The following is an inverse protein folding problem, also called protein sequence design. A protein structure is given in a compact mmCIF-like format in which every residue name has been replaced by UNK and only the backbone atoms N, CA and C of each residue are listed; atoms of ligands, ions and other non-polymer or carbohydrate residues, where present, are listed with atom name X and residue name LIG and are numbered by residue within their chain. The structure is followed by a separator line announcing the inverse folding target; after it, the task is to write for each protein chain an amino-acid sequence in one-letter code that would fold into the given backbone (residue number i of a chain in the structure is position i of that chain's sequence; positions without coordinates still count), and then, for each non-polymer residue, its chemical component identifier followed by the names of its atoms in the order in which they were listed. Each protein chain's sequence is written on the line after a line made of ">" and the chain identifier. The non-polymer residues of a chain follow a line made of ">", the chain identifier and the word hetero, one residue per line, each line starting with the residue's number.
data_IF_175007356821
#
_entry.id   IF_175007356821
#
_cell.length_a   1.000
_cell.length_b   1.000
_cell.length_c   1.000
_cell.angle_alpha   90.00
_cell.angle_beta   90.00
_cell.angle_gamma   90.00
#
_symmetry.space_group_name_H-M   'P 1'
#
loop_
_entity.id
_entity.type
_entity.pdbx_description
1 polymer ?
#
# COMPACT_ATOMS: atom_id res chain seq x y z
N UNK A 1 10.75 -17.79 -3.82
CA UNK A 1 10.23 -17.83 -5.92
C UNK A 1 9.42 -16.41 -5.86
N UNK A 2 9.86 -15.91 -6.68
CA UNK A 2 9.08 -14.68 -7.18
C UNK A 2 7.41 -14.99 -7.60
N UNK A 3 6.30 -14.23 -6.67
CA UNK A 3 5.13 -14.22 -7.36
C UNK A 3 4.86 -13.89 -8.95
N UNK A 4 4.60 -14.85 -9.35
CA UNK A 4 3.71 -14.95 -10.77
C UNK A 4 2.37 -14.48 -11.17
N UNK A 5 2.27 -13.24 -11.67
CA UNK A 5 1.12 -12.88 -12.40
C UNK A 5 0.36 -13.57 -13.22
N UNK A 6 -1.52 -13.61 -13.25
CA UNK A 6 -2.26 -14.20 -13.51
C UNK A 6 -1.92 -13.60 -15.77
N UNK A 7 -2.25 -14.71 -16.08
CA UNK A 7 -1.99 -14.62 -17.01
C UNK A 7 -3.09 -14.00 -17.58
N UNK A 8 -4.45 -14.09 -17.83
CA UNK A 8 -5.52 -13.21 -18.30
C UNK A 8 -5.72 -12.01 -17.71
N UNK A 9 -4.61 -11.36 -16.38
CA UNK A 9 -5.00 -9.99 -15.87
C UNK A 9 -3.29 -9.57 -16.17
N UNK A 10 -2.79 -9.17 -17.62
CA UNK A 10 -1.69 -8.73 -17.38
C UNK A 10 -1.49 -7.29 -17.38
N UNK A 11 -0.12 -6.92 -16.37
CA UNK A 11 -0.16 -5.96 -15.98
C UNK A 11 0.34 -5.03 -17.25
N UNK A 12 0.00 -3.66 -17.70
CA UNK A 12 0.53 -2.79 -18.41
C UNK A 12 1.47 -2.83 -18.78
N UNK A 13 1.92 -2.58 -19.90
CA UNK A 13 3.29 -2.38 -20.39
C UNK A 13 4.18 -1.55 -20.02
N UNK A 14 3.28 -0.03 -20.21
CA UNK A 14 3.90 0.88 -19.71
C UNK A 14 4.51 1.14 -18.27
N UNK A 15 3.73 0.39 -17.29
CA UNK A 15 3.82 0.83 -16.17
C UNK A 15 5.25 -0.42 -15.36
N UNK A 16 5.14 -1.81 -16.71
CA UNK A 16 6.75 -2.72 -16.57
C UNK A 16 7.85 -1.81 -17.26
N UNK A 17 7.38 -0.73 -18.02
CA UNK A 17 8.53 -0.16 -18.80
C UNK A 17 8.94 0.76 -17.34
N UNK A 18 8.45 1.84 -17.27
CA UNK A 18 8.52 2.38 -15.90
C UNK A 18 9.08 1.99 -14.50
N UNK A 19 9.15 0.66 -14.59
CA UNK A 19 9.44 -0.17 -12.93
C UNK A 19 10.76 -0.89 -13.37
N UNK A 20 10.97 -1.23 -14.31
CA UNK A 20 11.90 -1.39 -15.00
C UNK A 20 13.42 -0.19 -15.24
N UNK A 21 13.04 1.01 -15.38
CA UNK A 21 13.94 2.03 -15.53
C UNK A 21 14.09 2.58 -14.17
N UNK A 22 13.15 2.23 -13.36
CA UNK A 22 13.24 2.55 -12.10
C UNK A 22 14.30 1.88 -10.89
N UNK A 23 14.25 0.10 -11.78
CA UNK A 23 15.05 -1.08 -11.04
C UNK A 23 16.59 -0.43 -11.69
N UNK A 24 16.86 -0.53 -12.75
CA UNK A 24 18.15 -0.05 -13.82
C UNK A 24 18.60 1.23 -12.87
N UNK A 25 17.88 2.53 -12.27
CA UNK A 25 18.34 3.69 -11.88
C UNK A 25 18.55 3.50 -10.38
N UNK A 26 17.98 2.99 -9.49
CA UNK A 26 18.36 1.95 -8.11
C UNK A 26 19.32 1.23 -8.09
N UNK A 27 19.52 0.25 -8.85
CA UNK A 27 20.68 -0.22 -9.28
C UNK A 27 22.29 0.24 -9.11
N UNK A 28 22.12 1.64 -10.00
CA UNK A 28 23.08 2.43 -10.22
C UNK A 28 23.59 2.81 -8.54
N UNK A 29 22.85 4.05 -8.39
CA UNK A 29 22.49 4.18 -6.97
C UNK A 29 22.64 2.89 -5.60
N UNK A 30 22.84 1.75 -5.84
CA UNK A 30 22.43 1.05 -4.69
C UNK A 30 21.08 1.39 -3.70
N UNK A 31 20.07 1.43 -4.06
CA UNK A 31 19.19 1.87 -3.54
C UNK A 31 18.49 0.84 -3.36
N UNK A 32 17.68 0.73 -2.33
CA UNK A 32 16.75 -0.81 -2.20
C UNK A 32 15.34 0.22 -2.44
N UNK A 33 14.17 -0.41 -2.95
CA UNK A 33 12.96 0.31 -3.35
C UNK A 33 11.94 -1.06 -3.13
N UNK A 34 10.38 -0.18 -3.09
CA UNK A 34 9.45 -1.18 -3.40
C UNK A 34 8.16 -0.18 -4.08
N UNK A 35 7.42 -1.03 -4.80
CA UNK A 35 6.19 -0.57 -5.66
C UNK A 35 5.32 -0.21 -3.83
N UNK A 36 4.55 1.04 -4.00
CA UNK A 36 3.85 1.09 -3.11
C UNK A 36 2.21 2.07 -3.68
N UNK A 37 1.62 2.46 -3.02
CA UNK A 37 0.08 2.57 -3.92
C UNK A 37 -1.03 1.85 -3.81
N UNK A 38 -1.89 2.73 -5.34
CA UNK A 38 -2.82 1.88 -5.64
C UNK A 38 -1.97 0.97 -6.62
N UNK A 39 -0.93 0.89 -7.25
CA UNK A 39 -0.15 0.07 -8.31
C UNK A 39 0.46 -1.28 -7.58
N UNK A 40 0.88 -1.00 -6.40
CA UNK A 40 1.18 -2.26 -5.30
C UNK A 40 -0.25 -3.28 -5.05
N UNK A 41 -1.10 -2.46 -5.09
CA UNK A 41 -2.50 -3.27 -4.65
C UNK A 41 -3.23 -3.67 -5.87
N UNK A 42 -2.84 -3.30 -6.90
CA UNK A 42 -3.03 -3.90 -8.52
C UNK A 42 -2.72 -5.15 -8.61
N UNK A 43 -1.50 -5.29 -8.73
CA UNK A 43 -0.36 -5.91 -8.54
C UNK A 43 -0.59 -7.31 -7.75
N UNK A 44 -1.00 -6.64 -6.73
CA UNK A 44 -1.28 -8.37 -5.72
C UNK A 44 -2.85 -8.73 -5.30
N UNK A 45 -3.70 -8.30 -6.27
CA UNK A 45 -4.98 -8.00 -6.03
C UNK A 45 -6.02 -8.43 -7.98
N UNK A 46 -5.58 -7.10 -8.11
CA UNK A 46 -6.26 -7.84 -9.96
C UNK A 46 -5.36 -8.42 -10.76
N UNK A 47 -3.78 -8.23 -10.92
CA UNK A 47 -2.66 -8.94 -11.71
C UNK A 47 -2.68 -9.96 -11.15
N UNK A 48 -2.44 -10.53 -9.45
CA UNK A 48 -2.33 -11.85 -9.58
C UNK A 48 -3.90 -12.72 -9.13
N UNK A 49 -4.62 -11.98 -8.43
CA UNK A 49 -5.99 -13.11 -8.19
C UNK A 49 -7.39 -12.63 -9.14
N UNK A 50 -7.16 -11.85 -10.23
CA UNK A 50 -8.33 -11.48 -11.11
C UNK A 50 -9.75 -10.63 -9.94
N UNK A 51 -9.27 -9.73 -8.82
CA UNK A 51 -9.76 -9.40 -8.31
C UNK A 51 -10.04 -8.00 -8.70
N UNK A 52 -10.80 -7.93 -9.74
CA UNK A 52 -10.97 -6.17 -10.15
C UNK A 52 -11.68 -5.10 -9.04
N UNK A 53 -11.03 -3.87 -9.84
CA UNK A 53 -11.39 -2.43 -8.85
C UNK A 53 -12.22 -2.02 -10.13
N UNK A 54 -12.65 -0.58 -9.77
CA UNK A 54 -13.61 -0.17 -10.21
C UNK A 54 -12.98 1.51 -10.98
N UNK A 55 -11.69 1.57 -10.64
CA UNK A 55 -11.10 2.47 -10.91
C UNK A 55 -9.00 2.35 -11.07
N UNK A 56 -8.79 2.55 -13.02
CA UNK A 56 -7.56 2.60 -13.15
C UNK A 56 -6.78 3.63 -12.45
N UNK A 57 -5.74 3.43 -12.30
CA UNK A 57 -4.32 4.41 -11.53
C UNK A 57 -3.88 5.02 -12.81
N UNK A 58 -3.63 6.40 -12.79
CA UNK A 58 -2.45 6.56 -13.78
C UNK A 58 -1.03 7.06 -13.03
N UNK A 59 -0.89 6.40 -12.05
CA UNK A 59 0.37 6.96 -11.14
C UNK A 59 1.13 5.45 -10.76
N UNK A 60 2.33 5.68 -10.37
CA UNK A 60 3.04 4.60 -9.95
C UNK A 60 3.67 5.15 -8.94
N UNK A 61 3.49 5.00 -7.48
CA UNK A 61 3.90 5.00 -6.26
C UNK A 61 5.11 4.13 -5.88
N UNK A 62 6.35 4.59 -5.75
CA UNK A 62 7.69 3.82 -5.16
C UNK A 62 8.00 4.29 -3.97
N UNK A 63 8.19 3.69 -2.71
CA UNK A 63 9.37 3.67 -1.94
C UNK A 63 10.59 3.63 -2.29
N UNK A 64 11.99 4.77 -1.91
CA UNK A 64 13.13 4.61 -2.30
C UNK A 64 14.21 4.86 -1.06
N UNK A 65 14.62 3.52 0.10
CA UNK A 65 15.46 3.68 0.75
C UNK A 65 16.78 4.27 0.04
N UNK A 66 17.32 5.79 0.64
CA UNK A 66 17.83 6.83 0.30
C UNK A 66 18.69 7.43 1.47
N UNK A 67 19.87 7.11 1.29
CA UNK A 67 20.42 7.99 2.64
C UNK A 67 20.91 9.64 2.93
N UNK A 68 20.47 9.94 2.05
CA UNK A 68 20.79 11.40 1.16
C UNK A 68 20.22 12.37 0.34
N UNK A 69 19.38 13.82 0.52
CA UNK A 69 18.93 14.15 -1.08
C UNK A 69 20.19 13.89 -2.33
N UNK A 70 21.54 13.80 -1.90
CA UNK A 70 22.33 13.79 -2.85
C UNK A 70 21.93 12.18 -3.42
N UNK A 71 21.66 11.61 -2.90
CA UNK A 71 21.38 10.20 -3.46
C UNK A 71 20.15 10.21 -4.28
N UNK A 72 19.07 10.52 -3.89
CA UNK A 72 17.10 11.39 -4.10
C UNK A 72 17.81 11.82 -5.48
N UNK A 73 18.92 12.79 -5.71
CA UNK A 73 19.31 13.61 -6.93
C UNK A 73 19.56 12.31 -7.88
N UNK A 74 20.59 11.66 -7.57
CA UNK A 74 21.90 10.91 -8.52
C UNK A 74 20.74 9.64 -8.86
N UNK A 75 19.46 9.17 -7.92
CA UNK A 75 18.25 8.33 -8.91
C UNK A 75 17.62 9.40 -9.91
N UNK A 76 17.01 10.53 -9.31
CA UNK A 76 16.46 11.07 -10.37
C UNK A 76 16.62 11.46 -11.79
N UNK A 77 18.36 11.74 -11.41
CA UNK A 77 19.29 12.76 -12.83
C UNK A 77 19.58 11.56 -13.71
N UNK A 78 19.54 10.08 -13.22
CA UNK A 78 19.51 8.79 -13.51
C UNK A 78 18.49 8.22 -14.72
N UNK A 79 16.85 8.34 -14.17
CA UNK A 79 15.83 8.40 -14.54
C UNK A 79 15.35 9.54 -15.52
N UNK A 80 16.01 10.55 -15.69
CA UNK A 80 15.74 11.93 -16.44
C UNK A 80 16.63 12.04 -17.69
N UNK A 81 18.07 11.13 -17.37
CA UNK A 81 18.75 10.91 -18.07
C UNK A 81 18.87 10.22 -18.98
N UNK A 82 17.63 9.08 -19.07
CA UNK A 82 17.00 8.19 -20.00
C UNK A 82 16.23 8.99 -21.21
N UNK A 83 16.26 10.41 -21.25
CA UNK A 83 15.14 10.56 -21.80
C UNK A 83 13.73 11.03 -21.75
N UNK A 84 13.38 10.18 -20.37
CA UNK A 84 11.87 9.77 -20.74
C UNK A 84 10.93 10.20 -19.77
N UNK A 85 11.74 10.60 -18.81
CA UNK A 85 11.34 11.47 -17.75
C UNK A 85 11.78 13.06 -17.72
N UNK A 86 10.87 13.20 -17.17
CA UNK A 86 10.96 14.99 -16.68
C UNK A 86 10.44 15.21 -15.34
N UNK A 87 11.15 16.60 -14.62
CA UNK A 87 10.87 16.86 -13.48
C UNK A 87 9.22 17.34 -13.25
N UNK A 88 8.44 17.42 -12.52
CA UNK A 88 6.77 17.27 -12.22
C UNK A 88 7.04 19.10 -11.59
N UNK A 89 5.68 19.71 -11.69
CA UNK A 89 5.85 20.50 -10.28
C UNK A 89 5.39 19.88 -9.13
N UNK A 90 5.18 18.70 -9.10
CA UNK A 90 5.06 18.12 -7.17
C UNK A 90 6.34 17.47 -7.20
N UNK A 91 7.05 17.97 -6.35
CA UNK A 91 8.57 17.48 -5.98
C UNK A 91 8.62 16.06 -5.92
N UNK A 92 7.65 15.22 -5.60
CA UNK A 92 7.75 14.01 -5.83
C UNK A 92 7.64 13.03 -6.98
N UNK A 93 7.26 14.03 -7.86
CA UNK A 93 6.70 13.38 -8.98
C UNK A 93 7.65 13.64 -9.84
N UNK A 94 7.92 12.41 -11.04
CA UNK A 94 8.38 13.14 -12.62
C UNK A 94 7.16 12.24 -13.15
N UNK A 95 7.23 12.92 -14.40
CA UNK A 95 6.06 12.77 -15.45
C UNK A 95 7.25 11.73 -17.01
N UNK A 96 6.23 10.36 -16.74
CA UNK A 96 7.04 9.68 -17.93
C UNK A 96 6.22 10.03 -19.23
N UNK A 97 6.88 9.26 -20.47
CA UNK A 97 6.54 9.53 -21.64
C UNK A 97 7.02 8.39 -22.04
N UNK A 98 6.47 7.60 -23.35
CA UNK A 98 6.47 6.42 -23.56
C UNK A 98 7.19 6.92 -24.92
N UNK A 99 8.04 6.34 -25.29
CA UNK A 99 9.02 6.82 -26.47
C UNK A 99 8.18 6.95 -27.81
N UNK A 100 7.11 5.39 -27.49
CA UNK A 100 6.68 5.33 -29.20
C UNK A 100 5.31 5.91 -29.37
N UNK A 101 4.28 5.81 -28.14
CA UNK A 101 3.26 6.19 -28.14
C UNK A 101 3.05 7.76 -27.75
N UNK A 102 4.15 8.28 -27.33
CA UNK A 102 3.40 9.59 -26.55
C UNK A 102 2.76 9.63 -25.46
N UNK A 103 2.54 8.28 -25.09
CA UNK A 103 1.35 7.89 -23.89
C UNK A 103 1.95 8.78 -21.94
N UNK A 104 1.27 9.17 -21.26
CA UNK A 104 1.69 9.50 -20.33
C UNK A 104 1.45 8.94 -18.96
N UNK A 105 2.51 8.50 -18.27
CA UNK A 105 2.54 8.09 -16.55
C UNK A 105 2.68 9.12 -15.98
N UNK A 106 2.26 8.93 -14.47
CA UNK A 106 3.28 9.81 -13.30
C UNK A 106 3.97 8.67 -12.08
N UNK A 107 5.53 9.01 -11.82
CA UNK A 107 5.36 8.46 -10.84
C UNK A 107 6.22 9.02 -9.95
N UNK A 108 5.45 8.74 -8.47
CA UNK A 108 5.57 9.32 -7.66
C UNK A 108 6.82 8.79 -6.83
N UNK A 109 7.92 9.51 -6.28
CA UNK A 109 9.25 8.89 -5.88
C UNK A 109 9.05 9.57 -4.36
N UNK A 110 8.71 8.41 -3.76
CA UNK A 110 9.22 8.93 -1.80
C UNK A 110 10.36 8.46 -1.40
N UNK A 111 11.09 9.40 -0.66
CA UNK A 111 12.42 8.92 -0.32
C UNK A 111 11.89 8.50 1.34
N UNK A 112 12.83 7.37 1.73
CA UNK A 112 13.09 7.35 3.10
C UNK A 112 14.06 6.53 3.68
N UNK A 113 14.41 6.35 4.72
CA UNK A 113 15.70 5.95 5.58
C UNK A 113 16.54 6.93 6.34
N UNK A 114 17.98 7.50 5.75
CA UNK A 114 18.76 8.71 6.48
C UNK A 114 18.09 9.74 6.09
N UNK A 115 16.98 10.01 5.10
CA UNK A 115 16.32 11.43 5.25
C UNK A 115 15.35 11.67 6.35
N UNK A 116 15.14 11.16 6.93
CA UNK A 116 14.08 11.09 8.33
C UNK A 116 14.42 12.26 9.42
N UNK A 117 13.72 13.40 10.00
CA UNK A 117 13.96 13.96 10.76
C UNK A 117 13.91 13.59 11.86
N UNK A 118 15.06 13.34 13.15
CA UNK A 118 14.74 12.63 14.13
C UNK A 118 13.37 12.53 15.19
N UNK A 119 13.31 11.79 15.18
CA UNK A 119 12.43 11.62 15.97
C UNK A 119 10.84 11.42 15.14
N UNK A 120 10.87 11.81 13.89
CA UNK A 120 9.45 12.58 13.64
C UNK A 120 9.18 11.94 13.04
N UNK A 121 9.64 10.60 11.89
CA UNK A 121 9.98 9.65 10.70
C UNK A 121 8.90 10.49 9.48
N UNK A 122 9.33 11.92 9.52
CA UNK A 122 8.97 12.42 8.52
C UNK A 122 10.01 13.39 7.88
N UNK A 123 9.94 13.74 6.35
CA UNK A 123 10.87 14.56 5.45
C UNK A 123 10.32 15.34 4.70
N UNK A 124 11.43 16.12 4.41
CA UNK A 124 10.86 17.51 3.81
C UNK A 124 11.76 17.69 2.75
N UNK A 125 11.19 18.01 1.39
CA UNK A 125 11.89 18.20 0.35
C UNK A 125 12.74 19.24 0.10
N UNK A 126 13.93 19.59 -0.89
CA UNK A 126 14.95 20.23 -0.76
C UNK A 126 13.89 22.01 -1.12
N UNK A 127 14.25 22.82 -0.25
CA UNK A 127 13.35 23.86 -0.51
C UNK A 127 12.18 24.50 0.38
N UNK A 128 11.63 23.33 1.23
CA UNK A 128 10.82 23.33 2.24
C UNK A 128 9.04 23.50 1.80
N UNK A 129 9.07 23.18 0.41
CA UNK A 129 7.62 23.40 0.49
C UNK A 129 6.64 21.79 0.32
N UNK A 130 7.34 21.09 0.84
CA UNK A 130 6.74 19.92 0.95
C UNK A 130 6.64 18.82 1.89
N UNK A 131 6.27 18.53 2.83
CA UNK A 131 6.71 17.35 4.03
C UNK A 131 5.90 16.49 4.08
N UNK A 132 6.38 15.32 4.33
CA UNK A 132 5.56 13.77 4.29
C UNK A 132 6.10 13.15 5.44
N UNK A 133 5.40 12.38 6.36
CA UNK A 133 5.82 11.34 7.28
C UNK A 133 5.98 10.47 6.58
N UNK A 134 6.83 9.35 6.26
CA UNK A 134 6.97 8.49 5.81
C UNK A 134 7.46 7.10 6.99
N UNK A 135 6.85 6.84 7.79
CA UNK A 135 6.33 5.99 9.46
C UNK A 135 5.92 4.77 8.31
N UNK A 136 6.18 3.76 8.54
CA UNK A 136 6.15 2.30 7.85
C UNK A 136 6.69 2.16 6.81
N UNK A 137 7.49 2.80 5.81
CA UNK A 137 7.64 2.66 5.08
C UNK A 137 8.92 1.48 5.05
N UNK A 138 9.68 1.92 6.08
CA UNK A 138 11.02 1.00 6.92
C UNK A 138 10.38 -0.86 6.48
N UNK A 139 9.39 -0.60 7.31
CA UNK A 139 8.71 -2.05 7.63
C UNK A 139 8.03 -2.49 6.50
N UNK A 140 7.04 -1.80 5.34
CA UNK A 140 6.91 -1.85 4.29
C UNK A 140 8.32 -2.64 2.85
N UNK A 141 9.11 -1.90 3.58
CA UNK A 141 10.22 -2.84 3.00
C UNK A 141 10.61 -4.01 3.01
N UNK A 142 10.64 -4.01 4.06
CA UNK A 142 10.96 -5.74 4.92
C UNK A 142 10.00 -6.44 4.90
N UNK A 143 8.89 -6.27 4.64
CA UNK A 143 7.46 -7.19 4.66
C UNK A 143 7.31 -6.95 2.98
N UNK A 144 7.92 -5.96 2.12
CA UNK A 144 7.69 -6.31 0.51
C UNK A 144 7.77 -7.44 -0.20
N UNK A 145 7.53 -8.22 -1.64
CA UNK A 145 6.66 -9.23 -1.89
C UNK A 145 7.65 -9.09 -3.21
N UNK A 146 8.61 -10.45 -3.44
CA UNK A 146 9.39 -10.07 -5.22
C UNK A 146 7.82 -10.59 -5.74
N UNK A 147 8.29 -9.89 -6.76
CA UNK A 147 7.00 -10.36 -7.91
C UNK A 147 7.56 -9.81 -9.16
N UNK A 148 7.46 -11.22 -9.95
CA UNK A 148 7.89 -11.25 -11.50
C UNK A 148 6.72 -10.73 -13.00
N UNK A 149 6.70 -9.37 -12.85
CA UNK A 149 6.08 -8.41 -13.81
C UNK A 149 6.00 -8.89 -15.35
N UNK A 150 7.38 -9.50 -15.93
CA UNK A 150 7.84 -9.81 -17.20
C UNK A 150 9.16 -10.39 -16.81
N UNK A 151 9.19 -11.59 -18.12
CA UNK A 151 10.19 -12.23 -18.49
C UNK A 151 11.72 -11.34 -18.10
N UNK A 152 12.34 -10.85 -17.13
CA UNK A 152 13.40 -10.18 -16.74
C UNK A 152 12.73 -9.10 -15.32
N UNK A 153 11.81 -8.77 -15.16
CA UNK A 153 11.57 -7.71 -14.30
C UNK A 153 10.94 -8.02 -12.84
N UNK A 154 11.49 -8.49 -12.55
CA UNK A 154 11.33 -8.75 -10.75
C UNK A 154 11.30 -7.44 -9.93
N UNK A 155 10.23 -6.74 -9.42
CA UNK A 155 10.31 -5.97 -8.54
C UNK A 155 9.45 -5.99 -6.94
N UNK A 156 9.73 -5.21 -6.00
CA UNK A 156 10.06 -5.54 -4.47
C UNK A 156 7.73 -4.80 -4.51
N UNK A 157 7.48 -5.01 -4.17
CA UNK A 157 5.76 -4.76 -3.97
C UNK A 157 5.35 -4.88 -2.66
N UNK A 158 5.00 -3.51 -1.90
CA UNK A 158 4.78 -3.85 -0.46
C UNK A 158 3.25 -4.95 0.07
N UNK A 159 3.38 -5.73 1.04
CA UNK A 159 2.40 -6.48 1.11
C UNK A 159 1.27 -6.03 1.44
N UNK A 160 0.11 -6.67 1.07
CA UNK A 160 -1.33 -6.13 1.14
C UNK A 160 -1.25 -5.82 2.91
N UNK A 161 -0.36 -6.65 3.87
CA UNK A 161 -0.70 -6.12 4.95
C UNK A 161 -0.07 -4.77 5.45
N UNK A 162 1.63 -4.99 4.80
CA UNK A 162 1.91 -3.66 4.35
C UNK A 162 1.00 -2.11 4.06
N UNK A 163 0.22 -2.53 2.85
CA UNK A 163 0.05 -1.43 2.55
C UNK A 163 -1.40 -0.61 3.14
N UNK A 164 -2.04 -2.10 4.24
CA UNK A 164 -2.88 -1.69 5.29
C UNK A 164 -2.57 -1.04 6.17
N UNK A 165 -1.45 -1.09 6.59
CA UNK A 165 -0.90 -0.15 7.76
C UNK A 165 -0.46 1.65 7.13
N UNK A 166 0.60 1.55 5.57
CA UNK A 166 0.42 2.45 5.43
C UNK A 166 -0.92 3.71 4.93
N UNK A 167 -1.71 2.96 4.29
CA UNK A 167 -3.21 3.50 4.57
C UNK A 167 -3.47 4.23 5.92
N UNK A 168 -3.68 4.04 6.86
CA UNK A 168 -4.31 3.83 8.01
C UNK A 168 -3.09 5.11 8.67
N UNK A 169 -1.60 5.00 8.36
CA UNK A 169 -0.59 6.12 8.68
C UNK A 169 -0.66 7.01 7.74
N UNK A 170 -1.39 7.18 6.25
CA UNK A 170 -1.60 8.26 5.23
C UNK A 170 -2.49 8.96 5.44
N UNK A 171 -3.66 8.07 6.24
CA UNK A 171 -5.21 8.41 6.74
C UNK A 171 -5.62 9.30 7.83
N UNK A 172 -4.40 9.12 8.48
CA UNK A 172 -4.55 10.27 9.94
C UNK A 172 -3.84 11.17 9.33
N UNK A 173 -2.68 11.51 8.72
CA UNK A 173 -2.12 12.26 8.25
C UNK A 173 -2.73 13.35 6.93
N UNK A 174 -3.84 13.07 6.36
CA UNK A 174 -4.74 13.36 5.43
C UNK A 174 -6.04 14.02 4.96
N UNK A 175 -6.37 12.86 5.79
CA UNK A 175 -8.00 12.13 6.58
C UNK A 175 -8.84 13.50 6.51
N UNK A 176 -8.71 14.73 6.88
CA UNK A 176 -9.27 16.08 6.66
C UNK A 176 -9.11 16.41 5.32
N UNK A 177 -8.64 15.78 4.42
CA UNK A 177 -8.46 16.70 2.99
C UNK A 177 -9.52 15.56 1.75
N UNK A 178 -9.47 14.06 2.06
CA UNK A 178 -10.14 13.26 1.26
C UNK A 178 -10.19 11.46 1.78
N UNK A 179 -11.62 11.25 1.69
CA UNK A 179 -11.79 9.86 2.64
C UNK A 179 -11.10 8.58 1.31
N UNK A 180 -9.89 8.96 0.70
CA UNK A 180 -9.56 8.00 -0.28
C UNK A 180 -8.58 6.88 0.18
N UNK A 181 -8.00 7.27 1.59
CA UNK A 181 -7.16 5.98 2.27
C UNK A 181 -8.01 5.32 2.61
N UNK A 182 -9.48 5.49 4.23
CA UNK A 182 -10.62 4.83 4.42
C UNK A 182 -10.93 3.95 3.51
N UNK A 183 -11.21 4.47 1.63
CA UNK A 183 -11.62 3.33 0.72
C UNK A 183 -10.78 2.61 0.05
N UNK A 184 -9.43 2.65 0.62
CA UNK A 184 -8.58 1.84 0.20
C UNK A 184 -8.32 0.72 0.75
N UNK A 185 -8.61 0.80 2.40
CA UNK A 185 -8.87 0.30 3.67
C UNK A 185 -9.60 -0.71 3.41
N UNK A 186 -10.89 -0.11 3.85
CA UNK A 186 -12.03 -0.95 3.25
C UNK A 186 -12.11 -1.70 2.29
N UNK A 187 -11.87 -1.47 1.11
CA UNK A 187 -11.11 -2.45 0.15
C UNK A 187 -10.30 -3.45 0.47
N UNK A 188 -8.77 -3.30 1.09
CA UNK A 188 -8.37 -4.62 1.41
C UNK A 188 -8.61 -5.32 2.27
N UNK A 189 -9.50 -4.42 3.51
CA UNK A 189 -10.42 -5.81 4.53
C UNK A 189 -11.34 -6.44 3.93
N UNK A 190 -12.01 -6.27 2.85
CA UNK A 190 -12.98 -7.31 2.46
C UNK A 190 -12.71 -8.08 1.02
N UNK A 191 -11.29 -8.03 0.65
CA UNK A 191 -10.62 -8.85 -0.34
C UNK A 191 -9.49 -9.21 0.19
N UNK A 192 -9.17 -9.44 1.81
CA UNK A 192 -7.97 -10.30 1.92
C UNK A 192 -8.08 -11.31 1.98
N UNK A 193 -9.44 -12.08 1.95
CA UNK A 193 -10.01 -13.51 1.90
C UNK A 193 -9.50 -14.25 0.39
N UNK A 194 -10.12 -13.14 -0.93
CA UNK A 194 -10.17 -13.16 -1.66
C UNK A 194 -8.37 -13.66 -2.59
N UNK A 195 -7.87 -12.58 -1.89
CA UNK A 195 -6.72 -12.57 -2.34
C UNK A 195 -5.54 -13.44 -1.94
N UNK A 196 -5.82 -14.99 -2.02
CA UNK A 196 -5.08 -16.38 -1.32
C UNK A 196 -4.87 -16.69 -0.18
N UNK A 197 -6.13 -16.23 0.84
CA UNK A 197 -6.05 -16.64 1.83
C UNK A 197 -6.83 -17.32 2.44
N UNK A 198 -7.83 -18.16 1.25
CA UNK A 198 -8.57 -18.95 1.76
C UNK A 198 -8.03 -20.44 2.12
N UNK A 199 -7.09 -20.60 1.91
CA UNK A 199 -6.50 -21.82 2.21
C UNK A 199 -5.73 -21.86 4.08
N UNK A 200 -5.75 -20.40 4.14
CA UNK A 200 -5.01 -19.85 6.01
C UNK A 200 -6.21 -20.15 6.47
N UNK A 201 -7.45 -19.93 6.15
CA UNK A 201 -8.99 -19.67 6.61
C UNK A 201 -9.32 -20.85 6.82
N UNK A 202 -9.19 -21.90 5.84
CA UNK A 202 -10.05 -23.28 6.11
C UNK A 202 -9.01 -24.05 6.26
N UNK A 203 -7.48 -24.50 5.90
CA UNK A 203 -6.71 -25.36 5.99
C UNK A 203 -5.77 -25.26 6.73
N UNK A 204 -5.70 -24.18 7.19
CA UNK A 204 -4.42 -23.43 7.59
C UNK A 204 -4.42 -22.72 9.05
N UNK A 205 -3.77 -21.74 9.45
CA UNK A 205 -3.32 -20.81 10.83
C UNK A 205 -4.48 -19.61 11.32
N UNK A 206 -5.53 -19.93 9.88
CA UNK A 206 -6.45 -18.79 10.60
C UNK A 206 -7.64 -18.87 10.71
N UNK A 207 -7.64 -20.76 11.13
CA UNK A 207 -9.34 -21.39 11.25
C UNK A 207 -9.80 -20.62 12.46
N UNK A 208 -9.45 -20.29 13.44
CA UNK A 208 -9.40 -19.55 14.76
C UNK A 208 -9.96 -18.31 13.84
N UNK A 209 -10.13 -17.90 13.69
CA UNK A 209 -10.22 -16.46 12.98
C UNK A 209 -11.88 -16.67 12.31
N UNK A 210 -11.95 -17.76 11.69
CA UNK A 210 -12.96 -18.12 10.91
C UNK A 210 -14.15 -18.71 11.98
N UNK A 211 -13.72 -19.36 12.55
CA UNK A 211 -14.95 -19.87 13.84
C UNK A 211 -14.97 -18.39 14.82
N UNK A 212 -14.34 -17.21 15.25
CA UNK A 212 -14.66 -16.32 15.94
C UNK A 212 -15.68 -15.15 14.97
N UNK A 213 -15.68 -15.52 13.71
CA UNK A 213 -16.56 -14.47 12.97
C UNK A 213 -17.56 -15.33 12.33
N UNK A 214 -17.80 -16.24 13.07
CA UNK A 214 -19.27 -17.00 12.49
C UNK A 214 -19.17 -17.62 11.12
N UNK A 215 -17.93 -17.88 10.59
CA UNK A 215 -17.78 -18.47 9.54
C UNK A 215 -18.22 -17.73 8.12
N UNK A 216 -18.20 -16.13 8.27
CA UNK A 216 -17.69 -15.49 7.32
C UNK A 216 -16.42 -15.08 7.05
N UNK A 217 -16.18 -15.19 5.77
CA UNK A 217 -14.85 -15.51 5.19
C UNK A 217 -14.28 -13.71 5.08
N UNK A 218 -14.99 -12.94 4.65
CA UNK A 218 -14.81 -11.64 4.59
C UNK A 218 -14.10 -11.24 5.80
N UNK A 219 -15.11 -11.43 6.90
CA UNK A 219 -15.05 -11.04 8.08
C UNK A 219 -13.54 -11.26 8.89
N UNK A 220 -13.73 -12.75 8.57
CA UNK A 220 -12.65 -13.48 9.27
C UNK A 220 -11.08 -13.33 8.18
N UNK A 221 -11.01 -12.86 6.97
CA UNK A 221 -9.91 -12.00 6.23
C UNK A 221 -10.29 -10.81 6.69
N UNK A 222 -10.87 -9.82 7.17
CA UNK A 222 -9.93 -8.74 7.55
C UNK A 222 -9.71 -8.97 8.80
N UNK A 223 -9.51 -9.51 9.96
CA UNK A 223 -8.89 -10.05 11.27
C UNK A 223 -7.83 -10.59 10.86
N UNK A 224 -7.88 -11.54 9.54
CA UNK A 224 -6.49 -12.12 9.39
C UNK A 224 -5.47 -11.11 8.86
N UNK A 225 -6.01 -9.83 7.94
CA UNK A 225 -5.16 -8.88 7.55
C UNK A 225 -4.39 -8.01 8.82
N UNK A 226 -5.19 -7.58 10.01
CA UNK A 226 -5.59 -7.08 11.05
C UNK A 226 -4.12 -8.13 11.43
N UNK A 227 -4.09 -9.49 11.57
CA UNK A 227 -3.14 -9.98 12.30
C UNK A 227 -1.79 -10.06 12.02
N UNK A 228 -1.57 -10.36 10.14
CA UNK A 228 -0.30 -9.98 9.90
C UNK A 228 -0.04 -8.88 9.47
N UNK A 229 -0.74 -7.64 9.35
CA UNK A 229 -0.02 -6.46 9.28
C UNK A 229 0.46 -6.20 11.10
N UNK A 230 -0.40 -6.50 12.08
CA UNK A 230 0.31 -6.57 13.36
C UNK A 230 2.19 -6.71 13.51
N UNK A 231 2.25 -7.81 13.00
CA UNK A 231 3.68 -8.83 12.86
C UNK A 231 4.50 -7.79 11.89
N UNK A 232 4.15 -6.45 11.30
CA UNK A 232 4.60 -5.99 10.50
C UNK A 232 5.24 -4.56 11.31
N UNK A 233 3.87 -4.53 12.22
CA UNK A 233 4.32 -2.86 13.02
C UNK A 233 5.32 -2.75 14.03
N UNK A 234 5.99 -2.40 13.63
CA UNK A 234 7.25 -1.85 14.91
C UNK A 234 6.26 -1.06 15.96
N UNK A 235 7.11 -1.75 17.55
CA UNK A 235 6.51 -0.89 18.74
C UNK A 235 6.10 1.00 18.79
N UNK A 236 7.00 1.38 17.96
CA UNK A 236 7.08 3.17 17.56
C UNK A 236 5.76 3.30 17.02
N UNK A 237 5.26 2.74 15.93
CA UNK A 237 3.97 2.79 15.20
C UNK A 237 2.70 2.76 15.68
N UNK A 238 2.61 1.44 16.85
CA UNK A 238 1.72 0.81 17.58
C UNK A 238 0.33 1.95 18.43
N UNK A 239 0.63 3.06 18.55
CA UNK A 239 0.01 3.86 19.05
C UNK A 239 -0.57 4.96 18.47
N UNK A 240 0.10 5.05 16.95
CA UNK A 240 -0.57 5.88 15.87
C UNK A 240 -1.33 5.26 15.37
N UNK A 241 -1.35 3.55 14.93
CA UNK A 241 -2.36 2.95 14.68
C UNK A 241 -3.45 2.72 15.49
N UNK A 242 -3.28 2.53 16.98
CA UNK A 242 -4.75 2.77 17.58
C UNK A 242 -5.00 3.48 17.71
N UNK A 243 -4.61 4.92 18.06
CA UNK A 243 -5.33 6.07 17.96
C UNK A 243 -6.38 6.83 16.49
N UNK A 244 -5.80 5.83 15.14
CA UNK A 244 -6.63 6.05 14.12
C UNK A 244 -7.75 5.01 14.11
N UNK A 245 -7.44 4.03 14.71
CA UNK A 245 -8.72 2.93 14.86
C UNK A 245 -9.63 3.65 15.98
N UNK A 246 -9.43 4.16 16.79
CA UNK A 246 -9.78 4.72 18.11
C UNK A 246 -10.64 3.72 19.02
N UNK A 247 -10.00 2.41 19.43
CA UNK A 247 -11.23 1.27 20.31
C UNK A 247 -11.28 1.85 21.05
N UNK A 248 -12.50 0.90 21.20
CA UNK A 248 -13.61 1.32 22.14
C UNK A 248 -14.68 2.44 21.64
N UNK A 249 -14.46 3.51 20.52
CA UNK A 249 -15.67 4.37 19.72
C UNK A 249 -16.66 3.53 19.01
N UNK A 250 -17.57 3.64 19.41
CA UNK A 250 -18.92 2.45 18.37
C UNK A 250 -18.27 3.13 16.99
N UNK A 251 -18.58 4.57 16.54
CA UNK A 251 -18.44 5.29 15.12
C UNK A 251 -17.50 5.65 14.91
N UNK A 252 -15.87 5.23 15.11
CA UNK A 252 -14.43 6.26 14.93
C UNK A 252 -15.04 6.71 13.37
N UNK A 253 -13.80 7.90 13.41
CA UNK A 253 -13.89 8.68 11.94
C UNK A 253 -13.69 7.90 10.72
N UNK A 254 -12.60 7.26 11.08
CA UNK A 254 -12.14 6.59 9.89
C UNK A 254 -13.33 5.41 9.29
N UNK A 255 -14.08 4.82 9.86
CA UNK A 255 -15.34 3.93 9.80
C UNK A 255 -16.39 4.86 9.09
N UNK A 256 -16.49 6.04 9.78
CA UNK A 256 -18.09 7.07 9.01
C UNK A 256 -17.34 7.30 7.81
N UNK A 257 -15.90 7.57 7.55
CA UNK A 257 -15.09 7.38 6.12
C UNK A 257 -15.83 6.50 5.21
N UNK A 258 -15.50 5.41 5.52
CA UNK A 258 -15.25 4.07 4.73
C UNK A 258 -17.12 4.33 4.90
N UNK A 259 -18.19 4.32 5.67
CA UNK A 259 -19.27 3.97 5.43
C UNK A 259 -19.96 5.51 4.90
N UNK A 260 -19.86 6.58 4.84
CA UNK A 260 -19.85 7.79 3.50
C UNK A 260 -19.24 8.23 2.75
N UNK A 261 -18.13 7.20 1.89
CA UNK A 261 -18.10 7.06 0.56
C UNK A 261 -18.84 6.95 -0.25
N UNK A 262 -19.90 6.15 -0.12
CA UNK A 262 -21.34 6.12 -1.08
C UNK A 262 -22.13 6.89 -2.16
N UNK A 263 -20.94 8.20 -2.42
CA UNK A 263 -20.69 9.00 -3.37
C UNK A 263 -19.67 8.82 -4.77
N UNK A 264 -20.10 7.47 -5.45
CA UNK A 264 -19.52 6.62 -6.15
C UNK A 264 -17.99 5.96 -5.55
N UNK A 265 -18.10 4.57 -6.11
CA UNK A 265 -17.09 3.80 -6.28
C UNK A 265 -17.19 2.68 -5.10
N UNK A 266 -16.94 1.66 -5.13
CA UNK A 266 -17.03 0.16 -4.52
C UNK A 266 -18.15 -0.10 -4.09
N UNK A 267 -19.78 0.02 -4.69
CA UNK A 267 -20.52 -0.97 -4.28
C UNK A 267 -19.81 -2.60 -4.48
N UNK A 268 -20.06 -3.19 -3.23
CA UNK A 268 -19.82 -4.55 -3.36
C UNK A 268 -21.18 -5.45 -3.68
N UNK A 269 -20.72 -5.78 -4.72
CA UNK A 269 -22.36 -6.54 -5.31
C UNK A 269 -23.01 -7.56 -4.08
N UNK A 270 -23.88 -7.33 -3.83
CA UNK A 270 -24.21 -8.36 -2.91
C UNK A 270 -24.35 -8.02 -1.36
N UNK A 271 -23.43 -6.91 -0.37
CA UNK A 271 -23.15 -5.81 0.25
C UNK A 271 -24.70 -6.10 1.34
N UNK A 272 -24.42 -7.15 2.62
CA UNK A 272 -25.16 -7.18 3.33
C UNK A 272 -25.37 -5.83 4.54
N UNK A 273 -26.65 -4.86 5.21
CA UNK A 273 -26.76 -3.71 5.55
C UNK A 273 -25.23 -4.54 7.05
N UNK A 274 -24.04 -3.47 7.33
CA UNK A 274 -23.64 -3.94 8.86
C UNK A 274 -22.24 -4.47 7.85
N UNK A 275 -21.80 -4.95 6.76
CA UNK A 275 -20.86 -5.26 6.61
C UNK A 275 -19.84 -4.51 6.71
N UNK A 276 -19.42 -3.37 6.18
CA UNK A 276 -18.09 -2.72 6.85
C UNK A 276 -18.03 -2.80 8.09
N UNK A 277 -18.92 -2.47 9.17
CA UNK A 277 -18.91 -2.15 10.41
C UNK A 277 -18.09 -3.90 10.53
N UNK A 278 -18.64 -4.98 10.57
CA UNK A 278 -18.32 -6.40 10.30
C UNK A 278 -16.49 -6.20 9.62
N UNK A 279 -16.65 -5.84 9.15
CA UNK A 279 -14.98 -5.75 8.74
C UNK A 279 -14.00 -5.06 9.15
N UNK A 280 -14.37 -3.82 9.86
CA UNK A 280 -13.47 -2.92 10.34
C UNK A 280 -13.28 -3.39 11.66
N UNK A 281 -14.99 -4.04 12.38
CA UNK A 281 -14.57 -4.35 14.19
C UNK A 281 -13.87 -5.41 14.08
N UNK A 282 -13.80 -6.41 13.09
CA UNK A 282 -12.85 -7.40 13.05
C UNK A 282 -11.52 -7.32 12.94
N UNK A 283 -11.03 -6.29 11.96
CA UNK A 283 -9.77 -6.32 11.81
C UNK A 283 -9.54 -4.79 13.23
N UNK A 284 -9.96 -4.25 13.44
CA UNK A 284 -9.50 -3.56 14.85
C UNK A 284 -9.28 -4.29 16.47
N UNK A 285 -10.41 -4.82 16.99
CA UNK A 285 -10.36 -6.11 17.32
C UNK A 285 -9.22 -6.72 17.53
N UNK A 286 -8.71 -7.28 16.21
CA UNK A 286 -8.15 -8.24 16.57
C UNK A 286 -6.22 -7.63 16.63
N UNK A 287 -6.58 -6.56 15.86
CA UNK A 287 -5.29 -5.05 16.18
C UNK A 287 -5.10 -4.99 17.71
N UNK A 288 -6.60 -4.72 18.63
CA UNK A 288 -6.46 -4.29 19.95
C UNK A 288 -5.91 -5.68 21.07
N UNK A 289 -6.17 -6.87 20.69
CA UNK A 289 -5.62 -7.97 20.64
C UNK A 289 -4.10 -7.81 21.01
N UNK A 290 -4.16 -8.31 20.01
CA UNK A 290 -2.54 -8.51 19.66
C UNK A 290 -1.56 -7.36 19.60
N UNK A 291 -1.81 -6.16 19.84
CA UNK A 291 -0.80 -5.15 20.29
C UNK A 291 -1.07 -5.22 21.96
N UNK A 292 -1.84 -5.32 22.71
CA UNK A 292 -1.71 -5.51 24.13
C UNK A 292 -1.16 -6.57 24.67
N UNK A 293 -1.40 -7.70 23.95
CA UNK A 293 -0.64 -9.25 24.10
C UNK A 293 0.82 -9.03 24.42
N UNK A 294 1.80 -8.28 23.81
CA UNK A 294 2.64 -7.75 23.10
C UNK A 294 3.03 -6.86 24.16
N UNK A 295 2.19 -6.14 25.10
CA UNK A 295 3.00 -5.15 25.93
C UNK A 295 3.23 -6.19 27.43
#
# INVERSE_FOLDING_TARGET
>A
MAIKLHEAHPICEMSVAVLRDVSNAANQVGAAWFVGGATARDILTTHRFGIEQSRATADVDIGVCIESWQGDRELRDALIGTGRFEPSAEAQRLDYTAPDSGERMWLDIVPFGGLEREGDREIEWPGGAFRMNVAGFGEALEAAVEVELAHDVVVLVASLPALAMLKILAWRDRHTAHARDATDLRFLMSRYADAGNYDRLYDGDALDLLEAHGFDPDVAGAALLARDMAALVAPAIRPLILEALAPGEAYPRLLNQMLGGGHRTLQIEGERPGANEDLFNAFRTTLDRVFAADT
#
